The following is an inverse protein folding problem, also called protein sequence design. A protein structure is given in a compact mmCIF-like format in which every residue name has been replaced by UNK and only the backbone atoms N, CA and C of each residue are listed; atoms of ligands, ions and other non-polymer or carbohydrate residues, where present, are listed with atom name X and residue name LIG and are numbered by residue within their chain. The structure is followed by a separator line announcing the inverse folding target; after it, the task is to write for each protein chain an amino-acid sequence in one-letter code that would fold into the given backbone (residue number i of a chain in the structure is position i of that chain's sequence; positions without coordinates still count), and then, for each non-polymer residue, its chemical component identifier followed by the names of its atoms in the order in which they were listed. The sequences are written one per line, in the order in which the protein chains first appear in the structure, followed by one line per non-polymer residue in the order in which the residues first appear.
data_IF_489018689360
#
_entry.id   IF_489018689360
#
_cell.length_a   1.000
_cell.length_b   1.000
_cell.length_c   1.000
_cell.angle_alpha   90.00
_cell.angle_beta   90.00
_cell.angle_gamma   90.00
#
_symmetry.space_group_name_H-M   'P 1'
#
loop_
_entity.id
_entity.type
_entity.pdbx_description
1 polymer ?
#
# COMPACT_ATOMS: atom_id res chain seq x y z
N UNK A 1 15.46 -2.80 29.85
CA UNK A 1 14.84 -1.83 29.13
C UNK A 1 13.46 -2.02 28.22
N UNK A 2 12.78 -0.68 28.74
CA UNK A 2 11.16 -0.43 28.39
C UNK A 2 11.07 0.14 26.68
N UNK A 3 11.27 -0.55 26.11
CA UNK A 3 10.83 -0.17 24.73
C UNK A 3 9.38 0.66 24.60
N UNK A 4 9.20 1.62 24.82
CA UNK A 4 8.19 2.60 24.86
C UNK A 4 7.23 2.42 22.89
N UNK A 5 6.55 2.12 23.07
CA UNK A 5 5.27 1.54 21.93
C UNK A 5 5.34 3.33 21.51
N UNK A 6 5.50 3.28 19.58
CA UNK A 6 5.43 4.94 19.62
C UNK A 6 3.83 5.08 19.31
N UNK A 7 3.32 5.96 20.15
CA UNK A 7 2.13 6.33 20.79
C UNK A 7 0.94 6.72 18.90
N UNK A 8 -0.02 6.43 19.14
CA UNK A 8 -0.94 6.89 18.21
C UNK A 8 -1.50 8.00 17.44
N UNK A 9 -0.68 8.69 17.66
CA UNK A 9 -0.97 9.71 16.96
C UNK A 9 0.56 9.95 16.30
N UNK A 10 1.38 9.18 16.28
CA UNK A 10 2.28 9.58 15.28
C UNK A 10 2.31 9.17 13.62
N UNK A 11 0.66 8.23 13.58
CA UNK A 11 0.49 8.15 12.07
C UNK A 11 -0.63 8.76 11.16
N UNK A 12 -0.72 10.28 12.39
CA UNK A 12 -1.71 10.64 11.54
C UNK A 12 -0.88 11.80 10.72
N UNK A 13 0.21 12.14 10.99
CA UNK A 13 1.15 13.51 10.35
C UNK A 13 1.94 12.80 9.32
N UNK A 14 2.17 11.69 8.63
CA UNK A 14 3.05 11.27 7.90
C UNK A 14 2.31 11.76 6.48
N UNK A 15 2.96 12.21 5.81
CA UNK A 15 2.73 12.09 4.09
C UNK A 15 2.07 11.43 3.31
N UNK A 16 0.96 11.27 2.58
CA UNK A 16 0.42 10.12 2.05
C UNK A 16 1.50 9.23 1.26
N UNK A 17 2.58 9.94 0.43
CA UNK A 17 3.50 9.70 -0.42
C UNK A 17 4.40 9.11 0.70
N UNK A 18 4.54 8.88 1.86
CA UNK A 18 5.52 8.18 2.99
C UNK A 18 4.99 7.03 3.43
N UNK A 19 3.91 6.69 3.16
CA UNK A 19 3.15 5.83 3.91
C UNK A 19 3.62 4.22 3.20
N UNK A 20 3.53 3.35 3.95
CA UNK A 20 4.01 1.94 3.52
C UNK A 20 2.48 1.65 2.95
N UNK A 21 2.56 0.48 2.26
CA UNK A 21 0.89 -0.47 2.16
C UNK A 21 -0.03 -0.60 3.24
N UNK A 22 1.01 -1.13 3.90
CA UNK A 22 0.63 -1.61 5.41
C UNK A 22 0.00 -0.27 6.53
N UNK A 23 1.10 0.63 6.29
CA UNK A 23 0.66 1.95 7.07
C UNK A 23 -0.79 2.75 6.59
N UNK A 24 -0.41 2.87 5.02
CA UNK A 24 -1.66 3.28 4.70
C UNK A 24 -3.27 2.43 4.47
N UNK A 25 -3.28 1.24 4.68
CA UNK A 25 -4.17 -0.07 4.92
C UNK A 25 -4.88 0.24 6.05
N UNK A 26 -3.88 0.09 7.20
CA UNK A 26 -4.51 0.43 8.93
C UNK A 26 -5.49 2.13 9.18
N UNK A 27 -4.33 2.93 8.09
CA UNK A 27 -5.46 4.29 8.27
C UNK A 27 -6.69 4.28 7.88
N UNK A 28 -6.61 3.34 6.35
CA UNK A 28 -7.97 3.52 5.62
C UNK A 28 -9.03 2.39 6.39
N UNK A 29 -8.38 1.86 7.02
CA UNK A 29 -9.69 0.69 7.62
C UNK A 29 -10.18 1.83 9.04
N UNK A 30 -9.13 2.95 9.54
CA UNK A 30 -10.45 3.16 10.57
C UNK A 30 -10.59 4.50 9.67
N UNK A 31 -10.54 5.04 8.69
CA UNK A 31 -11.62 5.92 7.94
C UNK A 31 -12.50 5.56 8.42
N UNK A 32 -12.77 3.83 7.55
CA UNK A 32 -14.16 3.35 7.11
C UNK A 32 -14.99 2.82 8.21
N UNK A 33 -13.90 3.05 8.96
CA UNK A 33 -14.72 2.28 10.82
C UNK A 33 -15.28 3.37 11.18
N UNK A 34 -14.62 4.96 11.03
CA UNK A 34 -14.81 6.01 11.45
C UNK A 34 -16.49 6.50 10.46
N UNK A 35 -16.42 6.41 9.54
CA UNK A 35 -17.31 6.76 8.61
C UNK A 35 -18.86 5.78 8.57
N UNK A 36 -18.74 4.57 8.85
CA UNK A 36 -19.63 3.60 9.22
C UNK A 36 -19.91 3.72 10.92
N UNK A 37 -19.57 4.55 11.77
CA UNK A 37 -20.14 4.51 13.06
C UNK A 37 -21.05 5.45 12.90
N UNK A 38 -21.16 6.43 12.02
CA UNK A 38 -21.52 7.79 11.80
C UNK A 38 -22.06 8.85 12.94
N UNK A 39 -21.13 9.08 13.53
CA UNK A 39 -20.76 9.53 14.98
C UNK A 39 -19.89 10.73 14.50
N UNK A 40 -19.66 11.46 13.13
CA UNK A 40 -18.74 12.30 12.85
C UNK A 40 -19.65 12.97 12.27
N UNK A 41 -19.84 14.88 12.25
CA UNK A 41 -20.14 15.87 12.03
C UNK A 41 -20.12 15.69 10.33
N UNK A 42 -21.10 16.26 9.44
CA UNK A 42 -21.06 15.93 8.01
C UNK A 42 -19.77 16.79 7.12
N UNK A 43 -18.82 17.77 7.70
CA UNK A 43 -18.15 18.25 7.41
C UNK A 43 -16.64 17.30 7.50
N UNK A 44 -16.72 16.57 9.09
CA UNK A 44 -15.81 15.61 9.42
C UNK A 44 -15.75 14.59 8.06
N UNK A 45 -17.32 13.95 7.97
CA UNK A 45 -17.05 12.53 7.14
C UNK A 45 -16.79 12.79 5.92
N UNK A 46 -17.04 14.52 5.23
CA UNK A 46 -16.27 14.67 3.72
C UNK A 46 -15.08 14.64 3.91
N UNK A 47 -14.39 15.08 4.75
CA UNK A 47 -12.99 15.14 5.06
C UNK A 47 -12.13 13.45 5.19
N UNK A 48 -13.11 12.69 5.80
CA UNK A 48 -12.61 11.34 6.30
C UNK A 48 -12.99 11.03 4.88
N UNK A 49 -13.82 10.72 4.16
CA UNK A 49 -13.94 10.44 2.43
C UNK A 49 -12.95 10.72 1.61
N UNK A 50 -12.49 11.86 1.65
CA UNK A 50 -11.98 12.50 0.60
C UNK A 50 -10.27 11.79 1.23
N UNK A 51 -10.05 11.23 2.40
CA UNK A 51 -8.85 11.22 2.55
C UNK A 51 -9.35 9.63 2.67
N UNK A 52 -10.07 8.60 2.76
CA UNK A 52 -10.01 7.27 2.04
C UNK A 52 -9.77 7.22 0.88
N UNK A 53 -10.29 8.38 -0.49
CA UNK A 53 -9.89 8.18 -1.74
C UNK A 53 -8.84 8.17 -1.81
N UNK A 54 -7.82 9.12 -0.94
CA UNK A 54 -6.45 9.39 -1.79
C UNK A 54 -5.64 7.62 -0.99
N UNK A 55 -6.29 7.37 0.10
CA UNK A 55 -5.35 6.34 0.42
C UNK A 55 -5.95 4.48 -0.11
N UNK A 56 -6.72 4.95 -0.64
CA UNK A 56 -6.76 3.68 -1.26
C UNK A 56 -6.00 3.87 -2.40
N UNK A 57 -6.57 5.31 -3.19
CA UNK A 57 -5.41 5.24 -4.87
C UNK A 57 -3.80 4.87 -4.28
N UNK A 58 -3.43 5.33 -3.37
CA UNK A 58 -1.62 5.20 -2.67
C UNK A 58 -1.51 3.60 -3.12
N UNK A 59 -3.14 2.99 -2.27
CA UNK A 59 -2.75 1.63 -2.29
C UNK A 59 -2.53 0.63 -3.66
N UNK A 60 -3.67 1.56 -4.36
CA UNK A 60 -3.26 0.71 -5.93
C UNK A 60 -2.07 0.76 -6.35
N UNK A 61 -1.44 2.26 -6.26
CA UNK A 61 -0.16 2.27 -6.97
C UNK A 61 0.87 1.55 -6.53
N UNK A 62 0.56 1.12 -5.13
CA UNK A 62 1.51 0.10 -4.60
C UNK A 62 1.52 -1.08 -4.83
N UNK A 63 0.43 -1.34 -4.91
CA UNK A 63 0.08 -2.65 -5.62
C UNK A 63 0.73 -3.23 -7.09
N UNK A 64 -0.06 -2.11 -7.98
CA UNK A 64 0.76 -1.72 -9.49
C UNK A 64 2.19 -2.23 -9.62
N UNK A 65 2.86 -1.37 -8.74
CA UNK A 65 4.30 -1.51 -8.59
C UNK A 65 4.81 -2.88 -8.42
N UNK A 66 4.48 -3.55 -7.04
CA UNK A 66 5.04 -5.00 -6.68
C UNK A 66 4.47 -5.66 -8.03
N UNK A 67 3.38 -6.06 -8.67
CA UNK A 67 2.78 -6.20 -9.61
C UNK A 67 4.16 -6.46 -10.76
N UNK A 68 4.13 -4.88 -11.27
CA UNK A 68 5.06 -4.92 -12.55
C UNK A 68 6.55 -5.27 -11.71
N UNK A 69 7.23 -5.45 -10.71
CA UNK A 69 8.15 -5.79 -10.31
C UNK A 69 8.58 -7.63 -10.61
N UNK A 70 7.20 -8.07 -10.14
CA UNK A 70 6.76 -9.92 -10.09
C UNK A 70 6.98 -10.23 -11.66
N UNK A 71 6.08 -9.04 -12.49
CA UNK A 71 6.43 -9.39 -14.06
C UNK A 71 7.66 -9.29 -14.70
N UNK A 72 8.71 -8.22 -14.00
CA UNK A 72 9.98 -8.04 -14.50
C UNK A 72 10.78 -8.92 -14.15
N UNK A 73 10.47 -9.89 -13.26
CA UNK A 73 11.75 -10.99 -12.38
C UNK A 73 11.57 -12.14 -13.33
N UNK A 74 10.05 -12.77 -13.95
CA UNK A 74 9.64 -13.61 -14.38
C UNK A 74 9.64 -13.53 -15.87
N UNK A 75 9.93 -12.67 -16.61
CA UNK A 75 10.66 -12.05 -17.83
C UNK A 75 11.57 -12.42 -17.70
N UNK A 76 12.69 -12.13 -16.93
CA UNK A 76 14.18 -12.55 -16.76
C UNK A 76 14.43 -13.80 -16.52
N UNK A 77 13.80 -14.16 -15.79
CA UNK A 77 13.68 -16.22 -15.52
C UNK A 77 13.22 -16.65 -16.99
N UNK A 78 12.15 -16.21 -17.53
CA UNK A 78 12.16 -17.01 -18.85
C UNK A 78 12.71 -16.33 -19.79
N UNK A 79 14.11 -15.45 -19.91
CA UNK A 79 15.24 -15.08 -20.72
C UNK A 79 16.77 -16.00 -20.66
N UNK A 80 16.26 -16.31 -19.19
CA UNK A 80 17.35 -16.83 -19.00
C UNK A 80 17.79 -18.63 -18.99
N UNK A 81 16.99 -19.57 -19.96
CA UNK A 81 16.97 -20.25 -20.80
C UNK A 81 17.12 -20.48 -22.01
N UNK A 82 18.39 -19.62 -22.72
CA UNK A 82 18.78 -19.52 -23.96
C UNK A 82 19.31 -21.06 -24.00
N UNK A 83 18.93 -22.36 -23.58
CA UNK A 83 19.42 -23.41 -24.06
C UNK A 83 20.19 -23.62 -25.22
N UNK A 84 21.15 -23.49 -25.46
CA UNK A 84 22.20 -24.22 -26.67
C UNK A 84 21.71 -25.04 -27.31
N UNK A 85 21.15 -25.44 -28.37
CA UNK A 85 21.11 -27.11 -28.87
C UNK A 85 22.57 -27.77 -28.73
N UNK A 86 22.20 -28.46 -27.77
CA UNK A 86 23.45 -29.20 -28.35
C UNK A 86 23.92 -29.93 -29.47
N UNK A 87 24.71 -29.42 -30.47
CA UNK A 87 25.02 -29.37 -31.67
C UNK A 87 26.14 -30.72 -31.04
N UNK A 88 25.96 -31.78 -31.47
CA UNK A 88 26.87 -32.50 -32.36
C UNK A 88 27.58 -33.85 -31.01
N UNK A 89 27.16 -34.83 -30.30
CA UNK A 89 28.00 -36.05 -30.55
C UNK A 89 26.77 -37.21 -30.15
#
# INVERSE_FOLDING_TARGET
MTEKAPSAKAATDKALTELSFEEAMAELEKVVTALERGEVPLEQSIALYERGAKLKAHCGEKLKAAEERVEMIRTQEGRATGTTPAEGM
#
